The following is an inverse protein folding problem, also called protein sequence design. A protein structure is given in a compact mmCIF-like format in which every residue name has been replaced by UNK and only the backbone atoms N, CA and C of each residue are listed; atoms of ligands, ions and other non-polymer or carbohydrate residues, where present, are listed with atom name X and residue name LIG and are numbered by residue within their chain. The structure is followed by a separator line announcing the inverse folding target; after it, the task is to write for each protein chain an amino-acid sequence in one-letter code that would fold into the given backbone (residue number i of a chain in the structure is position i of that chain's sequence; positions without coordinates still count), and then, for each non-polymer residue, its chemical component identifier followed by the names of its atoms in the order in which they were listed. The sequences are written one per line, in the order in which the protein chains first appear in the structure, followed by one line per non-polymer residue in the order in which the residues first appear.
data_IF_577790423193
#
_entry.id   IF_577790423193
#
_cell.length_a   1.000
_cell.length_b   1.000
_cell.length_c   1.000
_cell.angle_alpha   90.00
_cell.angle_beta   90.00
_cell.angle_gamma   90.00
#
_symmetry.space_group_name_H-M   'P 1'
#
loop_
_entity.id
_entity.type
_entity.pdbx_description
1 polymer ?
#
# COMPACT_ATOMS: atom_id res chain seq x y z
N UNK A 1 -3.04 2.20 9.72
CA UNK A 1 -3.30 0.99 10.94
C UNK A 1 -4.06 0.64 9.34
N UNK A 2 -4.28 -0.81 9.55
CA UNK A 2 -5.22 -1.85 8.80
C UNK A 2 -6.87 -1.63 9.30
N UNK A 3 -8.20 -1.28 8.85
CA UNK A 3 -9.18 -1.30 9.52
C UNK A 3 -9.65 -2.73 9.79
N UNK A 4 -10.47 -2.96 11.19
CA UNK A 4 -10.83 -3.71 10.86
C UNK A 4 -11.98 -4.57 10.31
N UNK A 5 -12.22 -5.66 10.30
CA UNK A 5 -12.85 -6.72 8.91
C UNK A 5 -14.22 -6.27 8.56
N UNK A 6 -15.00 -5.55 10.18
CA UNK A 6 -16.17 -4.63 9.80
C UNK A 6 -16.22 -3.32 9.53
N UNK A 7 -15.31 -2.64 9.58
CA UNK A 7 -15.34 -1.59 9.68
C UNK A 7 -15.58 -0.76 8.01
N UNK A 8 -14.96 -1.58 6.85
CA UNK A 8 -15.08 -1.03 5.74
C UNK A 8 -17.05 -1.78 4.92
N UNK A 9 -17.25 -3.16 5.37
CA UNK A 9 -18.52 -3.33 5.03
C UNK A 9 -19.68 -2.34 6.15
N UNK A 10 -19.37 -1.80 7.52
CA UNK A 10 -20.51 -0.76 7.95
C UNK A 10 -20.81 0.52 7.45
N UNK A 11 -19.11 1.06 6.95
CA UNK A 11 -19.51 2.36 6.15
C UNK A 11 -20.23 2.38 4.74
N UNK A 12 -20.00 1.02 4.29
CA UNK A 12 -20.74 0.74 3.21
C UNK A 12 -22.27 0.91 3.08
N UNK A 13 -22.24 -0.10 4.14
CA UNK A 13 -24.25 -0.19 4.55
C UNK A 13 -24.35 1.55 4.81
N UNK A 14 -23.90 1.98 5.71
CA UNK A 14 -24.39 3.08 6.11
C UNK A 14 -24.11 4.36 4.65
N UNK A 15 -23.47 4.33 3.73
CA UNK A 15 -23.44 5.28 2.78
C UNK A 15 -24.81 4.84 2.34
N UNK A 16 -25.29 3.71 1.95
CA UNK A 16 -26.43 2.85 1.45
C UNK A 16 -27.70 3.24 2.36
N UNK A 17 -27.54 3.57 3.36
CA UNK A 17 -28.87 3.80 3.66
C UNK A 17 -29.29 5.42 3.80
N UNK A 18 -27.99 6.12 4.10
CA UNK A 18 -28.27 7.30 4.03
C UNK A 18 -28.05 8.18 2.72
N UNK A 19 -27.26 7.73 1.18
CA UNK A 19 -27.61 7.98 0.15
C UNK A 19 -26.44 8.83 0.21
N UNK A 20 -25.25 8.48 0.94
CA UNK A 20 -24.39 9.45 0.82
C UNK A 20 -23.38 8.15 -0.49
N UNK A 21 -22.17 9.03 -1.00
CA UNK A 21 -21.46 8.18 -1.60
C UNK A 21 -19.67 7.84 -0.95
N UNK A 22 -19.38 6.04 -1.16
CA UNK A 22 -18.70 5.78 -0.51
C UNK A 22 -17.26 5.89 -1.52
N UNK A 23 -16.22 6.62 -0.83
CA UNK A 23 -15.00 7.28 -1.57
C UNK A 23 -13.77 6.48 -0.84
N UNK A 24 -13.21 5.36 -1.81
CA UNK A 24 -12.10 4.58 -1.23
C UNK A 24 -10.84 5.36 -1.74
N UNK A 25 -9.80 5.64 -1.03
CA UNK A 25 -8.54 6.44 -2.03
C UNK A 25 -7.67 5.00 -1.65
N UNK A 26 -7.24 5.07 -3.07
CA UNK A 26 -6.56 3.68 -3.30
C UNK A 26 -5.47 4.36 -3.85
N UNK A 27 -4.70 5.50 -3.73
CA UNK A 27 -3.72 6.12 -3.88
C UNK A 27 -2.17 5.08 -3.93
N UNK A 28 -2.78 4.49 -2.51
CA UNK A 28 -1.66 4.04 -2.01
C UNK A 28 -1.52 2.11 -2.16
N UNK A 29 -3.02 1.70 -1.42
CA UNK A 29 -3.53 0.91 -1.61
C UNK A 29 -3.64 -0.42 -2.54
N UNK A 30 -3.93 0.40 -3.75
CA UNK A 30 -4.31 -0.43 -4.96
C UNK A 30 -3.22 -0.68 -5.48
N UNK A 31 -3.26 -1.05 -6.97
CA UNK A 31 -2.62 -1.82 -8.25
C UNK A 31 -1.78 -2.98 -7.67
N UNK A 32 -2.37 -3.91 -6.44
CA UNK A 32 -1.35 -4.85 -6.14
C UNK A 32 -1.18 -4.99 -4.71
N UNK A 33 -0.78 -3.63 -3.89
CA UNK A 33 0.16 -3.02 -3.19
C UNK A 33 -0.36 -4.32 -1.81
N UNK A 34 -1.72 -4.08 -1.56
CA UNK A 34 -2.00 -5.20 -0.38
C UNK A 34 -2.21 -6.78 -0.49
N UNK A 35 -1.42 -6.74 -1.65
CA UNK A 35 -1.97 -8.36 -2.32
C UNK A 35 -3.33 -8.57 -2.93
N UNK A 36 -4.40 -7.60 -2.99
CA UNK A 36 -5.16 -8.24 -3.84
C UNK A 36 -5.04 -6.71 -5.07
N UNK A 37 -5.63 -6.82 -6.47
CA UNK A 37 -6.02 -5.83 -7.22
C UNK A 37 -5.82 -4.48 -6.43
N UNK A 38 -7.30 -4.25 -6.18
CA UNK A 38 -7.43 -3.16 -5.21
C UNK A 38 -8.08 -3.60 -3.56
N UNK A 39 -7.57 -2.78 -3.33
CA UNK A 39 -7.50 -3.24 -1.58
C UNK A 39 -9.31 -3.39 -1.00
N UNK A 40 -9.57 -3.02 -1.64
CA UNK A 40 -11.18 -2.89 -1.09
C UNK A 40 -11.82 -4.33 -1.24
N UNK A 41 -11.34 -5.10 -2.19
CA UNK A 41 -11.48 -6.56 -2.58
C UNK A 41 -11.34 -7.51 -1.42
N UNK A 42 -10.80 -6.96 -0.40
CA UNK A 42 -10.08 -7.45 1.09
C UNK A 42 -11.75 -7.76 2.46
N UNK A 43 -12.41 -6.60 1.52
CA UNK A 43 -13.85 -6.18 2.56
C UNK A 43 -14.95 -6.87 1.86
N UNK A 44 -14.63 -7.37 0.57
CA UNK A 44 -16.06 -7.61 0.06
C UNK A 44 -17.23 -6.53 -0.26
N UNK A 45 -16.65 -5.86 -0.83
CA UNK A 45 -17.58 -4.29 -0.94
C UNK A 45 -17.03 -3.50 -1.81
N UNK A 46 -18.21 -2.79 -2.56
CA UNK A 46 -17.62 -2.08 -3.68
C UNK A 46 -17.80 -0.27 -3.55
N UNK A 47 -16.55 0.31 -3.84
CA UNK A 47 -17.31 1.87 -3.78
C UNK A 47 -17.81 2.56 -4.65
N UNK A 48 -18.21 3.45 -4.32
CA UNK A 48 -18.76 4.44 -5.33
C UNK A 48 -17.96 5.30 -6.71
N UNK A 49 -16.81 5.61 -5.93
CA UNK A 49 -15.53 6.23 -6.20
C UNK A 49 -14.42 5.85 -5.58
N UNK A 50 -13.61 5.55 -6.62
CA UNK A 50 -12.27 5.35 -5.85
C UNK A 50 -11.39 6.21 -6.87
N UNK A 51 -9.91 6.81 -6.17
CA UNK A 51 -8.76 7.45 -6.73
C UNK A 51 -7.74 6.31 -6.85
N UNK A 52 -6.98 6.46 -7.52
CA UNK A 52 -5.78 5.55 -8.37
C UNK A 52 -4.50 6.88 -8.30
N UNK A 53 -3.08 6.32 -8.20
CA UNK A 53 -2.21 7.67 -8.59
C UNK A 53 -1.19 6.09 -8.40
N UNK A 54 0.15 6.54 -8.28
CA UNK A 54 1.76 6.29 -7.70
C UNK A 54 1.71 4.80 -8.24
N UNK A 55 1.37 3.36 -8.57
CA UNK A 55 2.07 2.85 -9.10
C UNK A 55 1.31 2.43 -9.94
N UNK A 56 0.09 3.16 -10.29
CA UNK A 56 -0.42 3.27 -11.58
C UNK A 56 0.41 2.96 -13.00
N UNK A 57 1.45 4.62 -13.02
CA UNK A 57 2.04 4.25 -13.93
C UNK A 57 3.81 4.50 -13.69
N UNK A 58 3.52 3.01 -12.50
CA UNK A 58 5.29 2.75 -11.89
C UNK A 58 6.24 4.32 -12.25
N UNK A 59 5.65 5.08 -11.80
CA UNK A 59 6.81 6.55 -11.27
C UNK A 59 6.18 7.61 -12.38
N UNK A 60 5.96 7.84 -13.46
CA UNK A 60 5.13 8.61 -14.14
C UNK A 60 4.10 9.71 -13.76
N UNK A 61 4.16 10.72 -13.33
CA UNK A 61 3.02 11.55 -13.19
C UNK A 61 1.77 11.08 -14.10
N UNK A 62 0.69 10.10 -12.99
CA UNK A 62 -0.56 10.06 -13.28
C UNK A 62 -1.44 9.95 -12.29
N UNK A 63 -2.78 10.46 -11.99
CA UNK A 63 -3.77 10.14 -11.60
C UNK A 63 -5.21 10.04 -11.91
N UNK A 64 -5.94 9.12 -11.38
CA UNK A 64 -7.14 8.12 -11.83
C UNK A 64 -8.22 8.71 -11.22
N UNK A 65 -9.32 8.78 -11.07
CA UNK A 65 -10.92 8.98 -10.71
C UNK A 65 -11.86 7.95 -11.54
N UNK A 66 -11.84 6.78 -10.97
CA UNK A 66 -12.96 5.87 -11.17
C UNK A 66 -14.20 5.84 -10.53
N UNK A 67 -15.64 5.79 -10.63
CA UNK A 67 -16.66 5.89 -10.42
C UNK A 67 -17.74 5.41 -11.09
N UNK A 68 -19.09 5.15 -10.53
CA UNK A 68 -20.27 4.67 -11.06
C UNK A 68 -20.55 5.79 -12.15
N UNK A 69 -21.22 5.19 -13.31
CA UNK A 69 -21.81 5.82 -14.57
C UNK A 69 -23.11 6.95 -13.89
N UNK A 70 -23.79 6.35 -13.11
CA UNK A 70 -24.80 7.40 -12.77
C UNK A 70 -24.41 8.86 -12.06
N UNK A 71 -23.22 8.12 -11.64
CA UNK A 71 -22.35 9.16 -11.15
C UNK A 71 -21.60 10.43 -11.54
N UNK A 72 -20.68 9.66 -12.85
CA UNK A 72 -20.39 10.26 -13.20
C UNK A 72 -20.92 11.46 -14.21
N UNK A 73 -22.61 11.18 -14.86
CA UNK A 73 -23.08 12.37 -14.70
C UNK A 73 -23.71 13.47 -14.13
N UNK A 74 -22.95 13.93 -13.34
CA UNK A 74 -22.87 14.85 -12.31
C UNK A 74 -21.91 15.74 -13.12
N UNK A 75 -20.63 15.13 -13.70
CA UNK A 75 -19.26 15.29 -14.15
C UNK A 75 -19.79 16.29 -15.70
N UNK A 76 -20.60 16.84 -15.85
CA UNK A 76 -20.49 17.59 -17.30
C UNK A 76 -19.17 18.40 -18.04
N UNK A 77 -19.55 18.45 -19.11
CA UNK A 77 -18.24 19.22 -19.60
C UNK A 77 -17.72 20.63 -18.94
N UNK A 78 -16.83 20.87 -18.58
CA UNK A 78 -16.12 21.62 -17.73
C UNK A 78 -16.07 21.92 -16.26
N UNK A 79 -16.87 20.71 -15.56
CA UNK A 79 -17.02 20.58 -14.49
C UNK A 79 -15.88 20.21 -14.03
N UNK A 80 -14.61 19.43 -14.56
CA UNK A 80 -13.20 19.25 -14.09
C UNK A 80 -12.71 18.76 -15.11
N UNK A 81 -11.16 19.27 -15.03
CA UNK A 81 -10.32 19.50 -15.96
C UNK A 81 -8.73 19.10 -15.78
N UNK A 82 -7.95 18.81 -16.53
CA UNK A 82 -6.27 18.78 -16.05
C UNK A 82 -5.86 19.07 -17.55
N UNK A 83 -4.96 20.15 -17.76
CA UNK A 83 -3.97 20.24 -19.46
C UNK A 83 -3.28 19.14 -19.43
N UNK A 84 -2.48 18.49 -18.51
CA UNK A 84 -1.77 17.22 -18.61
C UNK A 84 -2.35 16.17 -18.24
N UNK A 85 -3.67 16.08 -17.93
CA UNK A 85 -4.40 14.82 -16.98
C UNK A 85 -4.24 13.85 -18.55
N UNK A 86 -4.28 12.33 -18.55
CA UNK A 86 -4.81 11.69 -19.41
C UNK A 86 -3.88 11.48 -20.79
N UNK A 87 -2.38 12.39 -20.69
CA UNK A 87 -1.88 12.11 -21.96
C UNK A 87 -2.12 10.98 -22.70
N UNK A 88 -1.54 10.66 -23.72
CA UNK A 88 -1.49 9.78 -24.62
C UNK A 88 0.01 8.82 -23.75
N UNK A 89 0.85 9.36 -23.99
CA UNK A 89 1.92 9.03 -23.15
C UNK A 89 2.01 8.15 -21.66
N UNK A 90 1.63 9.54 -20.56
CA UNK A 90 1.29 8.72 -19.60
C UNK A 90 0.15 7.61 -19.27
N UNK A 91 -0.75 7.26 -20.01
CA UNK A 91 -1.48 6.78 -20.49
C UNK A 91 -1.20 5.34 -20.69
N UNK A 92 -0.28 5.36 -21.70
CA UNK A 92 0.47 4.18 -22.43
C UNK A 92 1.47 3.42 -21.36
N UNK A 93 1.69 4.53 -20.48
CA UNK A 93 2.91 3.91 -19.24
C UNK A 93 1.93 3.48 -18.17
N UNK A 94 0.64 3.60 -18.02
CA UNK A 94 -0.54 3.13 -17.12
C UNK A 94 -0.76 1.71 -17.57
N UNK A 95 -1.25 1.84 -19.06
CA UNK A 95 -1.75 0.44 -19.34
C UNK A 95 -1.00 -0.88 -19.65
N UNK A 96 0.49 -0.40 -19.90
CA UNK A 96 1.92 -1.28 -20.16
C UNK A 96 2.09 -1.76 -18.57
N UNK A 97 1.85 -0.67 -17.26
CA UNK A 97 1.95 -1.01 -16.14
C UNK A 97 0.84 -2.00 -15.34
N UNK A 98 -0.63 -1.51 -15.88
CA UNK A 98 -1.06 -2.57 -15.43
C UNK A 98 -1.63 -4.15 -15.62
N UNK A 99 -1.33 -3.64 -17.35
CA UNK A 99 -0.89 -5.30 -17.86
C UNK A 99 0.22 -6.31 -17.12
N UNK A 100 0.95 -5.95 -17.38
CA UNK A 100 2.06 -6.67 -16.52
C UNK A 100 1.60 -7.08 -14.71
N UNK A 101 1.09 -5.67 -14.19
CA UNK A 101 0.66 -6.73 -13.14
C UNK A 101 -0.46 -7.57 -12.77
N UNK A 102 -1.11 -7.47 -13.78
CA UNK A 102 -2.12 -8.39 -14.17
C UNK A 102 -1.96 -9.87 -14.69
N UNK A 103 -0.99 -9.49 -15.83
CA UNK A 103 -0.41 -11.10 -16.32
C UNK A 103 0.21 -11.64 -15.65
N UNK A 104 1.13 -10.86 -14.97
CA UNK A 104 2.27 -11.20 -13.66
C UNK A 104 2.02 -12.19 -12.14
N UNK A 105 0.60 -12.12 -12.85
CA UNK A 105 -0.53 -12.37 -11.14
C UNK A 105 0.28 -11.58 -9.55
N UNK A 106 1.06 -10.01 -9.72
CA UNK A 106 1.74 -9.38 -8.99
C UNK A 106 0.93 -9.69 -7.42
N UNK A 107 -0.56 -9.11 -7.72
CA UNK A 107 -0.92 -9.27 -6.09
C UNK A 107 -0.88 -10.30 -5.28
N UNK A 108 -1.02 -11.64 -6.07
CA UNK A 108 -0.56 -13.31 -5.50
C UNK A 108 0.74 -13.08 -4.66
N UNK A 109 1.75 -12.72 -6.11
CA UNK A 109 3.37 -12.58 -5.43
C UNK A 109 3.03 -11.57 -4.37
N UNK A 110 2.83 -10.75 -3.93
CA UNK A 110 2.75 -9.65 -2.81
C UNK A 110 1.95 -9.86 -1.96
N UNK A 111 0.96 -10.67 -1.67
CA UNK A 111 0.13 -11.74 -0.65
C UNK A 111 1.26 -12.81 -0.20
N UNK A 112 1.51 -13.22 -0.94
CA UNK A 112 2.68 -14.25 -0.14
C UNK A 112 4.13 -13.77 0.25
N UNK A 113 4.70 -12.82 -0.60
CA UNK A 113 6.20 -12.24 0.06
C UNK A 113 6.21 -11.31 1.38
N UNK A 114 4.42 -11.18 1.19
CA UNK A 114 3.80 -10.02 2.39
C UNK A 114 3.57 -10.72 3.50
N UNK A 115 3.60 -11.84 3.93
CA UNK A 115 3.21 -12.89 4.98
C UNK A 115 4.70 -13.36 5.11
N UNK A 116 5.59 -13.88 4.14
CA UNK A 116 6.60 -14.64 4.60
C UNK A 116 7.76 -13.07 5.38
N UNK A 117 7.66 -11.98 4.85
CA UNK A 117 8.16 -10.60 5.54
C UNK A 117 7.57 -10.51 6.73
N UNK A 118 6.45 -10.32 7.02
CA UNK A 118 5.84 -10.03 8.23
C UNK A 118 6.05 -10.97 8.92
N UNK A 119 5.82 -12.63 8.96
CA UNK A 119 6.03 -13.41 10.12
C UNK A 119 7.49 -13.42 10.47
N UNK A 120 8.28 -13.15 9.15
CA UNK A 120 10.20 -12.68 9.66
C UNK A 120 10.09 -11.56 11.13
N UNK A 121 9.47 -10.24 10.67
CA UNK A 121 9.23 -9.43 11.78
C UNK A 121 8.90 -9.77 12.73
N UNK A 122 7.74 -10.39 12.87
CA UNK A 122 7.26 -11.28 14.02
C UNK A 122 8.20 -12.03 15.02
N UNK A 123 8.80 -12.71 13.93
CA UNK A 123 9.91 -13.75 14.99
C UNK A 123 10.90 -12.48 15.50
N UNK A 124 11.27 -11.21 14.45
CA UNK A 124 12.16 -10.69 15.46
C UNK A 124 11.93 -9.89 16.65
N UNK A 125 9.94 -9.32 16.44
CA UNK A 125 9.23 -8.92 17.72
C UNK A 125 9.66 -9.91 18.85
N UNK A 126 9.89 -10.87 18.94
CA UNK A 126 10.06 -11.85 19.75
C UNK A 126 11.16 -12.26 20.67
N UNK A 127 11.73 -11.04 20.11
CA UNK A 127 13.60 -10.30 21.01
C UNK A 127 12.96 -9.39 21.48
N UNK A 128 14.41 -8.83 22.50
CA UNK A 128 13.84 -7.37 23.35
C UNK A 128 14.19 -6.25 22.02
N UNK A 129 13.63 -6.27 20.70
CA UNK A 129 13.95 -4.79 19.92
C UNK A 129 12.87 -3.80 20.15
N UNK A 130 11.98 -3.60 20.84
CA UNK A 130 11.29 -2.99 20.85
C UNK A 130 10.35 -2.81 19.75
N UNK A 131 10.00 -3.67 19.23
CA UNK A 131 8.64 -3.78 18.22
C UNK A 131 7.22 -3.92 19.43
N UNK A 132 6.46 -3.38 18.95
CA UNK A 132 5.15 -2.92 19.28
C UNK A 132 4.17 -4.10 18.93
N UNK A 133 4.23 -3.87 17.63
CA UNK A 133 3.12 -4.77 16.57
C UNK A 133 3.95 -4.26 15.20
N UNK A 134 3.30 -5.48 14.24
CA UNK A 134 3.57 -5.87 13.01
C UNK A 134 2.15 -5.79 12.45
N UNK A 135 1.64 -5.09 11.30
CA UNK A 135 0.63 -4.86 10.65
C UNK A 135 0.78 -4.65 9.55
N UNK A 136 -0.04 -4.79 8.52
CA UNK A 136 -0.29 -4.78 6.99
C UNK A 136 -1.34 -5.78 6.38
N UNK A 137 -0.72 -5.48 5.01
CA UNK A 137 -1.46 -5.90 4.12
C UNK A 137 -0.73 -6.39 3.16
N UNK A 138 -0.73 -8.15 2.17
CA UNK A 138 0.83 -7.61 1.29
C UNK A 138 1.93 -7.10 1.13
N UNK A 139 2.83 -6.21 0.49
CA UNK A 139 3.81 -5.60 0.43
C UNK A 139 3.84 -4.08 1.05
N UNK A 140 2.54 -3.88 2.00
CA UNK A 140 2.57 -2.64 2.77
C UNK A 140 2.46 -2.67 4.09
N UNK A 141 3.47 -2.89 4.72
CA UNK A 141 3.80 -3.02 6.09
C UNK A 141 4.55 -2.22 7.05
N UNK A 142 3.69 -1.67 8.40
CA UNK A 142 4.30 -1.17 9.43
C UNK A 142 4.53 -1.92 10.35
N UNK A 143 6.05 -1.12 11.28
CA UNK A 143 6.34 -2.04 12.35
C UNK A 143 6.34 -1.08 13.16
N UNK A 144 5.73 -1.30 13.99
CA UNK A 144 5.14 -0.08 15.18
C UNK A 144 6.29 -0.05 16.21
N UNK A 145 6.75 0.56 17.11
CA UNK A 145 8.32 1.05 17.68
C UNK A 145 7.50 1.00 19.10
N UNK A 146 7.90 0.85 20.43
CA UNK A 146 8.18 1.77 21.52
C UNK A 146 8.78 2.80 21.51
N UNK A 147 9.82 3.25 20.66
CA UNK A 147 11.01 4.45 20.75
C UNK A 147 10.60 5.01 19.14
N UNK A 148 11.14 6.28 19.42
CA UNK A 148 10.96 7.08 17.95
C UNK A 148 11.81 5.78 16.75
N UNK A 149 11.02 5.86 15.44
CA UNK A 149 11.25 5.12 14.55
C UNK A 149 13.10 5.91 13.18
N UNK A 150 13.14 6.95 13.54
CA UNK A 150 14.05 7.47 12.81
C UNK A 150 15.64 7.28 12.41
N UNK A 151 16.16 7.11 14.19
CA UNK A 151 17.26 6.35 14.10
C UNK A 151 17.30 5.01 13.60
N UNK A 152 16.49 4.16 13.48
CA UNK A 152 16.35 2.89 12.82
C UNK A 152 16.06 3.16 11.45
N UNK A 153 15.50 4.36 10.90
CA UNK A 153 15.47 4.35 9.49
C UNK A 153 17.01 5.02 8.85
N UNK A 154 17.65 5.46 10.02
CA UNK A 154 19.10 6.04 9.58
C UNK A 154 19.84 4.78 9.85
N UNK A 155 19.89 4.25 11.16
CA UNK A 155 20.86 2.48 10.73
C UNK A 155 20.73 1.60 9.39
N UNK A 156 18.95 1.29 8.91
CA UNK A 156 19.07 0.64 7.94
C UNK A 156 19.74 1.14 6.67
N UNK A 157 19.68 2.50 6.31
CA UNK A 157 20.11 3.10 5.51
C UNK A 157 21.15 3.06 5.04
N UNK A 158 22.31 3.42 6.48
CA UNK A 158 23.86 3.11 6.18
C UNK A 158 23.82 1.86 6.58
N UNK A 159 23.19 0.84 6.60
CA UNK A 159 23.62 -0.57 6.40
C UNK A 159 22.64 -1.04 5.37
N UNK A 160 22.93 -0.66 3.96
CA UNK A 160 21.89 -0.47 2.61
C UNK A 160 20.59 -0.82 2.50
N UNK A 161 19.98 -0.59 3.63
CA UNK A 161 18.32 -0.51 3.40
C UNK A 161 17.55 0.48 3.23
N UNK A 162 16.73 0.85 1.90
CA UNK A 162 15.56 1.91 1.86
C UNK A 162 14.44 1.71 2.82
N UNK A 163 14.20 2.14 3.43
CA UNK A 163 13.05 2.32 4.16
C UNK A 163 12.25 3.25 4.74
N UNK A 164 10.72 3.43 4.93
CA UNK A 164 10.62 5.23 5.35
C UNK A 164 9.78 4.63 6.90
N UNK A 165 9.67 5.88 7.37
CA UNK A 165 8.43 6.20 8.28
C UNK A 165 7.25 6.28 8.32
N UNK A 166 6.41 6.31 9.03
CA UNK A 166 4.65 6.48 8.82
C UNK A 166 4.51 6.74 10.25
N UNK A 167 4.55 7.99 10.31
CA UNK A 167 4.45 8.54 11.35
C UNK A 167 5.98 8.52 12.94
N UNK A 168 5.97 8.88 13.70
CA UNK A 168 6.85 8.84 14.38
C UNK A 168 7.60 7.67 15.30
N UNK A 169 6.68 6.58 15.29
CA UNK A 169 7.23 5.45 15.59
C UNK A 169 6.79 4.16 15.19
N UNK A 170 6.69 4.37 13.77
CA UNK A 170 6.48 3.21 13.10
C UNK A 170 7.41 3.11 11.58
N UNK A 171 7.92 1.81 11.17
CA UNK A 171 9.05 1.81 10.33
C UNK A 171 8.02 1.02 9.40
N UNK A 172 7.91 1.41 8.16
CA UNK A 172 7.21 1.31 6.89
C UNK A 172 7.93 0.52 5.60
N UNK A 173 7.35 -0.75 5.71
CA UNK A 173 8.47 -1.08 4.17
C UNK A 173 7.15 -1.38 3.58
N UNK A 174 7.32 -0.95 2.02
CA UNK A 174 6.85 -1.21 0.69
C UNK A 174 7.73 -1.41 -0.24
N UNK A 175 8.40 -2.31 -0.25
CA UNK A 175 9.01 -2.39 -1.25
C UNK A 175 8.43 -3.12 -3.22
N UNK A 176 9.50 -3.04 -3.99
CA UNK A 176 8.59 -3.01 -5.00
C UNK A 176 7.95 -4.55 -5.39
N UNK A 177 7.01 -4.61 -5.92
CA UNK A 177 6.34 -6.18 -6.10
C UNK A 177 6.97 -7.26 -6.83
N UNK A 178 7.94 -6.78 -7.44
CA UNK A 178 9.32 -7.39 -8.20
C UNK A 178 10.05 -7.69 -7.01
N UNK A 179 9.82 -7.28 -5.59
CA UNK A 179 11.09 -8.11 -4.80
C UNK A 179 11.43 -9.84 -4.69
N UNK A 180 12.83 -9.84 -4.20
CA UNK A 180 12.55 -11.30 -3.99
C UNK A 180 12.46 -11.85 -2.92
N UNK A 181 12.57 -13.06 -2.48
CA UNK A 181 12.64 -13.54 -1.35
C UNK A 181 14.31 -13.73 -0.43
N UNK A 182 15.26 -13.46 -1.27
CA UNK A 182 16.57 -13.25 -1.15
C UNK A 182 16.37 -12.00 -0.64
N UNK A 183 16.13 -10.99 -0.72
CA UNK A 183 16.32 -9.63 -0.71
C UNK A 183 15.08 -9.02 1.01
N UNK A 184 14.21 -9.77 1.05
CA UNK A 184 13.25 -10.17 1.69
C UNK A 184 14.24 -10.75 3.44
N UNK A 185 15.11 -11.58 3.18
CA UNK A 185 15.82 -12.39 4.22
C UNK A 185 17.05 -11.14 4.33
N UNK A 186 17.67 -11.01 3.63
CA UNK A 186 18.73 -9.30 3.82
C UNK A 186 17.99 -8.07 4.30
N UNK A 187 16.82 -7.64 3.85
CA UNK A 187 15.72 -6.69 4.75
C UNK A 187 15.84 -6.93 6.16
N UNK A 188 15.08 -8.39 6.22
CA UNK A 188 15.11 -8.79 7.84
C UNK A 188 16.20 -9.02 8.80
N UNK A 189 17.47 -9.67 8.02
CA UNK A 189 18.67 -9.31 8.65
C UNK A 189 19.55 -7.78 9.39
N UNK A 190 19.05 -7.10 8.19
CA UNK A 190 19.39 -5.68 8.46
C UNK A 190 18.61 -4.95 9.31
N UNK A 191 17.02 -5.05 9.50
CA UNK A 191 16.14 -4.49 10.62
C UNK A 191 16.23 -4.98 11.54
N UNK A 192 17.11 -6.56 11.77
CA UNK A 192 17.00 -7.15 12.99
C UNK A 192 18.52 -6.50 13.58
N UNK A 193 19.46 -6.35 12.98
CA UNK A 193 20.90 -5.80 13.05
C UNK A 193 20.45 -4.29 13.92
N UNK A 194 19.30 -3.54 13.05
CA UNK A 194 19.26 -1.97 13.47
C UNK A 194 18.73 -1.43 14.77
N UNK A 195 17.51 -2.78 15.17
CA UNK A 195 16.94 -2.86 16.76
C UNK A 195 17.27 -3.42 17.09
N UNK A 196 18.44 -4.22 17.09
CA UNK A 196 19.56 -4.77 18.44
C UNK A 196 19.31 -3.24 19.63
N UNK A 197 19.80 -3.57 20.50
CA UNK A 197 20.17 -2.66 21.57
C UNK A 197 21.60 -2.56 21.49
N UNK A 198 21.82 -0.90 21.51
CA UNK A 198 23.39 -0.41 21.45
C UNK A 198 24.06 -0.86 22.78
N UNK A 199 25.06 -1.53 22.39
CA UNK A 199 25.71 -1.49 23.93
C UNK A 199 26.34 -0.52 24.33
#
# INVERSE_FOLDING_TARGET
HVPDDDYLPGLRKLCDESGALLILDEIQTGVGRTGRLWAYEHAGIEPDIMTLAKALANGVPIGAMLTREEIARALGPGTHGSTFGGTPFVTSVALATMQTIIEEKMPERAARLGRALMDGLRRLAARPTGITEVRGRGLLIGVALDRPVAPIVDACRDAGLLVLSAGERVLRLAPPLIVETRDCDEALAIIGRALAPRA
#
